data_IF_226288272977
#
_entry.id   IF_226288272977
#
_cell.length_a   1.000
_cell.length_b   1.000
_cell.length_c   1.000
_cell.angle_alpha   90.00
_cell.angle_beta   90.00
_cell.angle_gamma   90.00
#
_symmetry.space_group_name_H-M   'P 1'
#
loop_
_entity.id
_entity.type
_entity.pdbx_description
1 polymer ?
#
# COMPACT_ATOMS: atom_id res chain seq x y z
N UNK A 1 -2.28 -8.42 -0.27
CA UNK A 1 -0.95 -7.98 0.09
C UNK A 1 -0.44 -7.18 -1.29
N UNK A 2 -0.26 -7.77 -2.54
CA UNK A 2 0.02 -7.23 -3.41
C UNK A 2 -1.00 -5.69 -4.17
N UNK A 3 -2.11 -6.09 -3.51
CA UNK A 3 -3.25 -4.90 -3.97
C UNK A 3 -2.20 -3.55 -3.37
N UNK A 4 -1.87 -3.30 -2.70
CA UNK A 4 -0.90 -2.34 -1.48
C UNK A 4 -0.33 -1.56 -2.90
N UNK A 5 0.21 -2.02 -3.70
CA UNK A 5 1.31 -1.25 -4.73
C UNK A 5 0.18 -0.56 -5.71
N UNK A 6 -1.00 -0.87 -5.72
CA UNK A 6 -2.29 0.19 -6.32
C UNK A 6 -2.96 0.97 -5.27
N UNK A 7 -2.72 1.33 -4.18
CA UNK A 7 -3.40 2.04 -3.01
C UNK A 7 -1.89 2.70 -2.73
N UNK A 8 -0.76 2.37 -2.89
CA UNK A 8 0.36 3.30 -2.89
C UNK A 8 0.91 4.12 -4.08
N UNK A 9 0.68 3.44 -5.05
CA UNK A 9 0.51 4.46 -6.65
C UNK A 9 -0.79 5.23 -6.36
N UNK A 10 -1.58 5.49 -6.45
CA UNK A 10 -2.85 6.44 -6.21
C UNK A 10 -2.47 7.45 -5.09
N UNK A 11 -1.69 7.28 -4.06
CA UNK A 11 -1.15 7.98 -3.12
C UNK A 11 0.03 9.02 -3.74
N UNK A 12 0.94 8.09 -4.60
CA UNK A 12 2.09 8.54 -5.06
C UNK A 12 1.58 9.80 -5.93
N UNK A 13 0.63 9.17 -7.03
CA UNK A 13 -0.05 10.00 -8.18
C UNK A 13 -0.72 11.46 -7.50
N UNK A 14 -0.95 11.40 -6.47
CA UNK A 14 -1.97 12.44 -5.56
C UNK A 14 -0.48 13.62 -4.94
N UNK A 15 -0.14 13.16 -4.58
CA UNK A 15 1.21 13.95 -4.18
C UNK A 15 1.71 14.54 -4.72
N UNK A 16 2.24 13.53 -6.25
CA UNK A 16 2.78 14.54 -7.43
C UNK A 16 2.12 15.38 -7.95
N UNK A 17 0.79 14.85 -8.56
CA UNK A 17 0.11 16.39 -8.69
C UNK A 17 0.08 17.35 -7.90
N UNK A 18 0.20 17.20 -6.79
CA UNK A 18 -0.23 18.27 -5.55
C UNK A 18 -1.64 18.24 -5.09
N UNK A 19 -2.41 17.45 -4.98
CA UNK A 19 -3.79 17.06 -4.45
C UNK A 19 -3.27 16.75 -2.95
N UNK A 20 -2.52 15.97 -2.27
CA UNK A 20 -2.12 15.79 -1.13
C UNK A 20 -0.52 16.67 -1.32
N UNK A 21 -0.88 16.47 0.36
CA UNK A 21 0.99 16.92 1.01
C UNK A 21 1.42 15.77 1.84
N UNK A 22 2.43 15.69 1.77
CA UNK A 22 3.74 14.61 2.47
C UNK A 22 3.26 15.36 3.84
N UNK A 23 3.38 16.36 4.58
CA UNK A 23 3.33 16.23 5.77
C UNK A 23 1.24 16.44 5.87
N UNK A 24 0.54 15.91 5.29
CA UNK A 24 -0.94 16.22 5.39
C UNK A 24 -1.35 14.70 6.97
N UNK A 25 -1.93 15.76 7.85
CA UNK A 25 -2.44 14.43 8.74
C UNK A 25 -3.36 13.59 8.51
N UNK A 26 -3.18 12.30 8.31
CA UNK A 26 -4.12 11.47 8.07
C UNK A 26 -4.80 10.96 9.56
N UNK A 27 -5.95 10.69 9.42
CA UNK A 27 -6.62 10.02 11.11
C UNK A 27 -6.57 8.50 10.81
N UNK A 28 -6.38 7.66 11.67
CA UNK A 28 -6.81 6.30 11.83
C UNK A 28 -8.36 6.62 12.99
N UNK A 29 -9.21 6.18 12.18
CA UNK A 29 -10.58 6.12 12.45
C UNK A 29 -10.99 4.19 13.25
N UNK A 30 -12.17 4.01 13.68
CA UNK A 30 -12.32 3.02 14.59
C UNK A 30 -12.06 1.53 13.76
N UNK A 31 -12.53 1.86 12.23
CA UNK A 31 -12.33 0.54 11.56
C UNK A 31 -11.10 0.63 10.52
N UNK A 32 -10.24 1.34 10.47
CA UNK A 32 -8.93 1.46 10.35
C UNK A 32 -7.38 1.14 11.01
N UNK A 33 -8.25 1.22 12.46
CA UNK A 33 -7.33 1.11 13.62
C UNK A 33 -7.05 -0.35 13.71
N UNK A 34 -5.73 -0.96 13.83
CA UNK A 34 -5.05 -1.99 14.04
C UNK A 34 -5.50 -2.68 15.33
N UNK A 35 -6.56 -3.69 15.84
CA UNK A 35 -6.63 -3.80 17.83
C UNK A 35 -5.74 -4.89 18.02
N UNK A 36 -4.37 -4.20 17.41
CA UNK A 36 -3.10 -5.44 17.95
C UNK A 36 -3.47 -6.66 17.81
N UNK A 37 -4.38 -7.09 16.63
CA UNK A 37 -4.50 -8.40 15.98
C UNK A 37 -2.75 -9.12 15.70
N UNK A 38 -2.53 -10.01 15.78
CA UNK A 38 -1.16 -10.61 15.46
C UNK A 38 -1.13 -11.47 14.29
N UNK A 39 -2.47 -11.53 13.59
CA UNK A 39 -2.94 -11.96 12.57
C UNK A 39 -3.12 -10.83 11.31
N UNK A 40 -2.95 -9.24 11.86
CA UNK A 40 -2.87 -8.27 10.58
C UNK A 40 -1.82 -7.70 10.64
N UNK A 41 -0.98 -7.04 9.62
CA UNK A 41 0.37 -6.41 8.96
C UNK A 41 -0.79 -4.79 9.67
N UNK A 42 0.41 -4.31 10.48
CA UNK A 42 -0.20 -2.97 10.86
C UNK A 42 1.49 -1.82 11.18
N UNK A 43 0.62 -0.63 10.50
CA UNK A 43 1.45 0.41 11.25
C UNK A 43 1.99 0.85 13.00
N UNK A 44 0.82 0.46 12.97
CA UNK A 44 0.22 0.84 14.60
C UNK A 44 0.01 2.06 15.17
N UNK A 45 -0.86 2.86 14.09
CA UNK A 45 -1.26 4.16 14.60
C UNK A 45 -1.96 4.15 15.51
N UNK A 46 -2.37 4.66 16.46
CA UNK A 46 -3.23 4.91 17.76
C UNK A 46 -4.72 4.92 17.51
N UNK A 47 -5.46 4.86 18.02
CA UNK A 47 -6.89 4.85 17.39
C UNK A 47 -7.13 6.30 18.01
N UNK A 48 -7.54 6.77 16.94
CA UNK A 48 -8.14 8.72 16.86
C UNK A 48 -6.78 9.23 16.57
N UNK A 49 -5.62 8.53 16.60
CA UNK A 49 -4.20 9.31 16.65
C UNK A 49 -4.28 9.53 14.75
N UNK A 50 -3.32 10.41 14.30
CA UNK A 50 -3.12 10.92 13.20
C UNK A 50 -1.33 10.30 12.52
N UNK A 51 -1.04 9.93 11.53
CA UNK A 51 0.61 9.96 11.11
C UNK A 51 0.22 11.03 9.62
N UNK A 52 1.56 11.52 9.27
CA UNK A 52 1.65 12.21 7.94
C UNK A 52 1.31 11.60 6.76
N UNK A 53 1.14 11.87 5.77
CA UNK A 53 1.05 10.86 4.33
C UNK A 53 2.04 10.38 3.96
N UNK A 54 3.25 11.13 4.18
CA UNK A 54 4.16 10.41 3.52
C UNK A 54 4.47 8.57 4.85
N UNK A 55 4.66 9.15 6.46
CA UNK A 55 4.37 8.24 6.89
C UNK A 55 3.37 6.90 6.89
N UNK A 56 2.02 7.02 6.77
CA UNK A 56 1.70 6.40 5.79
C UNK A 56 1.40 5.74 4.70
N UNK A 57 2.26 5.84 3.70
CA UNK A 57 2.89 5.83 1.78
C UNK A 57 4.05 4.71 3.12
N UNK A 58 5.03 4.81 3.57
CA UNK A 58 6.00 4.20 4.42
C UNK A 58 5.19 2.84 4.90
N UNK A 59 4.38 3.00 5.85
CA UNK A 59 4.18 2.25 6.47
C UNK A 59 3.12 1.27 5.57
N UNK A 60 2.66 1.68 4.35
CA UNK A 60 1.78 0.59 3.15
C UNK A 60 2.84 0.15 2.82
N UNK A 61 4.34 0.30 2.17
CA UNK A 61 4.99 -0.34 1.55
C UNK A 61 5.78 -1.19 2.05
N UNK A 62 6.21 -0.76 3.26
CA UNK A 62 7.56 -1.44 3.62
C UNK A 62 7.03 -2.09 4.74
N UNK A 63 5.96 -1.74 6.02
CA UNK A 63 5.31 -2.76 6.55
C UNK A 63 4.13 -3.48 6.29
N UNK A 64 3.66 -3.06 5.17
CA UNK A 64 2.47 -3.41 4.38
C UNK A 64 1.06 -3.46 5.58
N UNK A 65 1.37 -2.27 6.24
CA UNK A 65 0.78 -1.63 7.09
C UNK A 65 -1.27 -1.94 6.63
N UNK A 66 -2.12 -2.59 7.22
CA UNK A 66 -3.56 -2.64 6.76
C UNK A 66 -4.38 -0.88 7.46
N UNK A 67 -3.83 -0.89 8.49
CA UNK A 67 -4.41 -0.08 9.29
C UNK A 67 -3.74 1.27 8.12
N UNK A 68 -2.74 1.33 7.80
CA UNK A 68 -2.62 2.81 6.87
C UNK A 68 -3.25 2.85 5.68
N UNK A 69 -3.35 1.53 4.80
CA UNK A 69 -4.17 1.33 3.41
C UNK A 69 -5.64 1.70 3.96
N UNK A 70 -5.98 2.01 4.95
CA UNK A 70 -7.29 1.75 5.09
C UNK A 70 -7.55 3.35 5.69
N UNK A 71 -6.71 4.03 6.52
CA UNK A 71 -6.89 5.17 6.33
C UNK A 71 -6.52 6.04 5.56
N UNK A 72 -5.44 5.82 4.55
CA UNK A 72 -5.62 6.62 3.38
C UNK A 72 -6.43 6.61 2.39
N UNK A 73 -7.54 5.53 2.40
CA UNK A 73 -8.48 4.95 1.91
C UNK A 73 -9.71 5.69 2.02
N UNK A 74 -9.65 6.18 3.32
CA UNK A 74 -10.90 6.87 3.92
C UNK A 74 -10.65 8.43 3.70
N UNK A 75 -9.14 8.72 3.56
CA UNK A 75 -8.82 10.02 3.60
C UNK A 75 -8.91 11.14 2.27
N UNK A 76 -9.24 9.82 1.03
CA UNK A 76 -9.02 10.18 0.23
C UNK A 76 -10.16 10.18 -0.35
N UNK A 77 -10.98 8.95 -0.38
CA UNK A 77 -12.18 8.60 -1.01
C UNK A 77 -13.63 8.73 -0.13
N UNK A 78 -13.09 8.72 1.37
CA UNK A 78 -14.12 8.69 2.18
C UNK A 78 -14.71 7.30 3.29
N UNK A 79 -14.41 6.60 1.89
CA UNK A 79 -14.28 5.07 2.21
C UNK A 79 -13.81 4.20 1.62
N UNK A 80 -13.67 2.80 2.53
CA UNK A 80 -13.02 1.95 1.13
C UNK A 80 -13.43 1.68 -0.45
N UNK A 81 -14.60 1.45 0.02
CA UNK A 81 -15.52 0.95 -1.36
C UNK A 81 -15.33 1.85 -2.48
N UNK A 82 -15.60 3.50 -2.13
CA UNK A 82 -15.17 4.89 -2.73
C UNK A 82 -13.70 4.27 -3.51
N UNK A 83 -12.97 4.10 -2.70
CA UNK A 83 -11.70 4.22 -2.79
C UNK A 83 -11.19 2.96 -4.06
N UNK A 84 -11.80 1.69 -3.52
CA UNK A 84 -11.66 0.41 -4.35
C UNK A 84 -12.09 1.65 -6.14
N UNK A 85 -12.91 2.02 -6.18
CA UNK A 85 -13.50 2.41 -7.68
C UNK A 85 -12.94 3.25 -8.10
N UNK A 86 -11.88 4.20 -7.34
CA UNK A 86 -10.58 4.98 -7.77
C UNK A 86 -9.35 3.75 -8.24
N UNK A 87 -9.46 2.91 -7.54
CA UNK A 87 -8.03 1.99 -7.93
C UNK A 87 -8.64 1.18 -9.03
N UNK A 88 -9.82 0.73 -9.36
CA UNK A 88 -10.24 0.22 -10.68
C UNK A 88 -10.00 1.08 -11.81
N UNK A 89 -10.61 2.26 -11.69
CA UNK A 89 -10.58 3.27 -13.03
C UNK A 89 -8.69 3.51 -13.33
N UNK A 90 -7.77 3.52 -12.43
CA UNK A 90 -6.40 3.61 -12.52
C UNK A 90 -5.72 1.96 -13.25
N UNK A 91 -6.67 1.19 -12.37
CA UNK A 91 -6.35 -0.33 -13.18
C UNK A 91 -6.87 -0.17 -15.16
N UNK A 92 -7.62 0.29 -14.97
CA UNK A 92 -8.57 0.30 -16.40
C UNK A 92 -7.47 1.09 -17.18
N UNK A 93 -7.01 2.39 -17.00
CA UNK A 93 -6.55 3.53 -17.40
C UNK A 93 -4.64 2.49 -17.91
N UNK A 94 -4.08 2.03 -17.13
CA UNK A 94 -2.80 1.71 -17.43
C UNK A 94 -3.03 0.24 -17.96
N UNK A 95 -4.01 -0.49 -18.10
CA UNK A 95 -3.94 -1.53 -18.91
C UNK A 95 -4.20 -2.61 -18.01
N UNK A 96 -4.53 -2.77 -17.13
CA UNK A 96 -4.95 -3.98 -16.43
C UNK A 96 -6.78 -5.12 -15.89
N UNK A 97 -6.09 -5.43 -17.58
CA UNK A 97 -7.62 -5.47 -17.70
C UNK A 97 -8.30 -7.20 -17.18
N UNK A 98 -7.29 -7.47 -16.44
CA UNK A 98 -7.97 -8.63 -15.49
C UNK A 98 -7.80 -8.78 -14.17
N UNK A 99 -8.33 -7.76 -13.27
CA UNK A 99 -7.85 -6.83 -11.98
C UNK A 99 -9.41 -6.39 -11.46
N UNK A 100 -9.69 -6.74 -10.47
CA UNK A 100 -10.73 -6.31 -9.86
C UNK A 100 -10.30 -6.22 -8.63
N UNK A 101 -10.43 -4.68 -7.76
CA UNK A 101 -10.12 -4.59 -6.65
C UNK A 101 -11.59 -3.84 -5.91
N UNK A 102 -11.52 -4.29 -4.64
CA UNK A 102 -12.68 -4.31 -3.56
C UNK A 102 -12.20 -3.57 -2.17
N UNK A 103 -11.02 -3.70 -2.02
CA UNK A 103 -10.54 -3.06 -1.11
C UNK A 103 -8.95 -2.61 -1.27
N UNK A 104 -8.70 -1.51 -0.33
CA UNK A 104 -7.33 -1.44 0.00
C UNK A 104 -6.33 -1.79 0.11
N UNK A 105 -6.54 -2.96 1.08
CA UNK A 105 -5.53 -3.86 1.72
C UNK A 105 -4.90 -4.82 1.38
N UNK A 106 -5.95 -5.07 0.52
CA UNK A 106 -5.24 -7.14 -0.36
C UNK A 106 -6.09 -8.55 0.44
N UNK A 107 -7.15 -7.77 1.49
CA UNK A 107 -7.77 -8.71 1.90
C UNK A 107 -8.19 -9.88 1.81
N UNK A 108 -8.97 -10.92 1.76
CA UNK A 108 -9.64 -11.56 0.59
C UNK A 108 -10.89 -10.91 0.58
N UNK A 109 -11.71 -10.92 -0.03
CA UNK A 109 -13.29 -10.94 -0.75
C UNK A 109 -13.20 -11.67 -2.22
N UNK A 110 -14.51 -12.59 -1.96
CA UNK A 110 -15.30 -12.92 -3.04
C UNK A 110 -14.58 -11.23 -4.39
N UNK A 111 -14.79 -12.21 -5.75
CA UNK A 111 -14.53 -11.45 -6.60
C UNK A 111 -13.23 -10.41 -6.64
N UNK A 112 -12.46 -10.41 -5.68
CA UNK A 112 -10.92 -9.67 -5.42
C UNK A 112 -9.87 -9.94 -6.33
N UNK A 113 -9.91 -9.97 -7.46
CA UNK A 113 -8.67 -10.79 -8.10
C UNK A 113 -7.44 -9.68 -8.58
N UNK A 114 -6.26 -10.25 -9.09
CA UNK A 114 -5.37 -9.77 -10.27
C UNK A 114 -4.78 -11.10 -10.95
N UNK A 115 -4.27 -10.98 -12.22
CA UNK A 115 -2.97 -11.60 -12.66
C UNK A 115 -1.69 -11.41 -12.57
N UNK A 116 -0.84 -12.63 -12.51
CA UNK A 116 0.64 -11.62 -12.71
C UNK A 116 0.77 -10.74 -13.64
N UNK A 117 0.30 -10.74 -15.02
CA UNK A 117 0.27 -10.10 -16.31
C UNK A 117 -0.06 -8.62 -15.42
N UNK A 118 -0.72 -8.29 -14.90
CA UNK A 118 -1.42 -7.03 -14.67
C UNK A 118 -0.39 -6.48 -13.83
N UNK A 119 -0.08 -7.53 -12.59
CA UNK A 119 0.77 -6.88 -11.44
C UNK A 119 2.25 -6.10 -11.90
N UNK A 120 2.38 -7.05 -13.37
CA UNK A 120 3.93 -6.72 -14.00
C UNK A 120 3.44 -5.09 -14.77
N UNK A 121 2.38 -4.72 -15.09
CA UNK A 121 2.09 -3.95 -15.72
C UNK A 121 1.79 -2.24 -14.85
N UNK A 122 1.58 -2.74 -13.30
CA UNK A 122 1.04 -1.75 -12.16
C UNK A 122 2.72 -2.00 -11.99
N UNK A 123 3.80 -2.71 -11.40
CA UNK A 123 5.18 -2.46 -11.00
C UNK A 123 5.65 -1.68 -12.45
N UNK A 124 5.63 -2.20 -13.44
CA UNK A 124 6.44 -1.08 -14.92
C UNK A 124 5.60 0.47 -14.21
N UNK A 125 4.45 0.63 -14.09
CA UNK A 125 4.29 2.02 -13.98
C UNK A 125 4.55 2.64 -12.66
N UNK A 126 4.79 1.81 -11.16
CA UNK A 126 5.57 2.76 -10.43
C UNK A 126 6.51 3.25 -10.36
N UNK A 127 7.43 1.92 -11.05
CA UNK A 127 9.12 2.15 -11.60
C UNK A 127 9.14 3.57 -12.47
N UNK A 128 8.29 3.44 -13.38
CA UNK A 128 8.37 4.84 -14.51
C UNK A 128 7.71 5.94 -14.25
N UNK A 129 6.84 5.72 -13.41
CA UNK A 129 5.39 7.27 -13.62
C UNK A 129 6.07 7.78 -11.66
N UNK A 130 7.04 6.73 -10.74
CA UNK A 130 6.59 7.23 -9.41
C UNK A 130 8.19 7.76 -9.32
N UNK A 131 9.15 7.90 -9.53
CA UNK A 131 10.26 7.99 -9.61
C UNK A 131 10.77 9.10 -8.09
N UNK A 132 9.87 9.56 -7.74
CA UNK A 132 10.32 10.88 -6.95
C UNK A 132 9.52 9.72 -5.01
N UNK A 133 9.18 9.14 -5.35
CA UNK A 133 8.65 8.03 -4.05
C UNK A 133 9.14 6.47 -4.49
N UNK A 134 9.69 6.11 -5.34
CA UNK A 134 10.24 4.75 -5.81
C UNK A 134 11.06 4.60 -4.69
N UNK A 135 11.70 5.17 -4.27
CA UNK A 135 13.14 4.88 -3.38
C UNK A 135 12.11 4.24 -1.89
N UNK A 136 11.31 4.51 -1.39
CA UNK A 136 10.84 4.14 -0.36
C UNK A 136 10.30 2.68 -0.52
N UNK A 137 11.01 2.00 -1.62
CA UNK A 137 10.37 0.56 -1.73
C UNK A 137 11.20 -0.24 -1.65
N UNK A 138 12.88 0.41 -1.67
CA UNK A 138 14.18 -0.35 -1.18
C UNK A 138 14.68 0.39 0.29
N UNK A 139 13.72 0.93 1.06
CA UNK A 139 14.06 1.12 2.44
C UNK A 139 13.73 0.20 2.97
N UNK A 140 14.58 -0.29 4.36
CA UNK A 140 15.16 -1.59 4.47
C UNK A 140 14.17 -1.56 5.96
N UNK A 141 14.01 -0.59 6.20
CA UNK A 141 13.42 -0.03 7.74
C UNK A 141 12.75 0.92 7.81
N UNK A 142 11.83 1.10 8.81
CA UNK A 142 10.99 2.05 9.08
C UNK A 142 10.52 2.43 10.81
N UNK A 143 10.93 3.77 11.15
CA UNK A 143 10.50 3.78 13.18
C UNK A 143 8.98 4.79 12.92
N UNK A 144 7.81 4.19 13.49
CA UNK A 144 6.97 5.11 13.24
C UNK A 144 6.59 4.56 15.15
N UNK A 145 6.23 5.95 16.06
CA UNK A 145 5.96 6.08 17.08
C UNK A 145 6.70 5.25 18.38
N UNK A 146 7.90 4.83 17.87
CA UNK A 146 9.03 4.03 18.28
C UNK A 146 9.22 2.70 18.21
N UNK A 147 8.37 2.11 17.34
CA UNK A 147 8.71 0.80 16.41
C UNK A 147 8.98 0.66 15.42
N UNK A 148 10.31 -0.04 15.53
CA UNK A 148 11.05 -0.18 14.64
C UNK A 148 10.03 -1.65 13.70
N UNK A 149 10.32 -1.03 12.33
CA UNK A 149 9.42 -1.89 11.55
C UNK A 149 10.46 -2.06 10.42
N UNK A 150 10.80 -3.43 9.94
CA UNK A 150 11.68 -3.64 8.54
C UNK A 150 10.71 -4.33 7.98
N UNK A 151 11.28 -3.80 5.95
CA UNK A 151 10.71 -4.44 4.94
C UNK A 151 10.54 -6.15 5.04
N UNK A 152 9.75 -6.34 4.78
CA UNK A 152 9.13 -7.64 4.72
C UNK A 152 9.69 -8.29 3.27
N UNK A 153 10.40 -7.81 2.27
CA UNK A 153 11.16 -8.04 1.04
C UNK A 153 12.16 -8.21 1.40
N UNK A 154 13.23 -9.77 2.00
CA UNK A 154 14.34 -10.42 2.71
C UNK A 154 15.17 -10.44 1.27
N UNK A 155 14.76 -10.22 0.09
CA UNK A 155 16.29 -9.66 -0.79
C UNK A 155 16.38 -8.51 -0.72
N UNK A 156 16.30 -7.60 -0.36
CA UNK A 156 16.63 -6.12 -0.05
C UNK A 156 17.55 -6.29 0.40
N UNK A 157 17.63 -7.05 1.63
CA UNK A 157 18.68 -7.27 2.78
C UNK A 157 20.16 -8.52 2.43
N UNK A 158 19.64 -9.09 1.01
CA UNK A 158 21.17 -10.27 0.47
C UNK A 158 21.35 -9.84 -0.70
N UNK A 159 20.57 -9.20 -1.39
CA UNK A 159 21.38 -8.90 -2.89
C UNK A 159 21.20 -7.31 -3.41
N UNK A 160 22.07 -6.79 -3.30
CA UNK A 160 22.27 -4.93 -3.64
C UNK A 160 21.75 -4.79 -4.92
N UNK A 161 21.27 -5.84 -5.33
CA UNK A 161 20.31 -5.12 -6.84
C UNK A 161 19.26 -5.13 -6.71
N UNK A 162 18.70 -5.72 -5.97
CA UNK A 162 17.23 -5.49 -5.58
C UNK A 162 16.75 -4.15 -5.01
N UNK A 163 15.88 -3.24 -5.58
CA UNK A 163 15.41 -2.03 -5.18
C UNK A 163 13.93 -2.08 -4.75
N UNK A 164 13.42 -3.20 -5.15
CA UNK A 164 11.74 -2.93 -4.46
C UNK A 164 11.12 -4.67 -4.73
N UNK A 165 9.60 -4.78 -4.90
CA UNK A 165 9.02 -4.00 -4.91
C UNK A 165 8.11 -4.20 -3.49
N UNK A 166 7.62 -5.08 -3.66
CA UNK A 166 6.34 -5.54 -2.69
C UNK A 166 6.38 -7.04 -2.40
N UNK A 167 5.67 -7.85 -1.29
CA UNK A 167 5.46 -9.46 -0.61
C UNK A 167 4.13 -9.36 -0.67
N UNK A 168 3.80 -10.38 -0.60
CA UNK A 168 2.07 -10.30 -0.04
C UNK A 168 2.28 -12.03 0.33
N UNK A 169 1.37 -12.08 1.30
CA UNK A 169 0.84 -13.25 1.82
C UNK A 169 -0.78 -13.47 2.08
N UNK A 170 -1.32 -14.04 1.62
CA UNK A 170 -2.74 -14.45 2.41
C UNK A 170 -2.98 -16.32 2.35
N UNK A 171 -3.81 -16.96 3.23
CA UNK A 171 -3.90 -18.04 2.93
C UNK A 171 -4.55 -18.78 1.31
N UNK A 172 -5.24 -17.20 0.85
CA UNK A 172 -5.86 -17.88 -0.66
C UNK A 172 -4.95 -17.63 -1.49
N UNK A 173 -4.51 -16.56 -1.57
CA UNK A 173 -2.74 -16.32 -3.02
C UNK A 173 -1.70 -17.23 -2.39
N UNK A 174 -1.21 -17.69 -0.95
CA UNK A 174 -0.27 -18.29 -0.84
C UNK A 174 1.05 -17.35 -1.48
N UNK A 175 2.49 -17.07 -1.19
CA UNK A 175 3.27 -16.24 -1.20
C UNK A 175 3.29 -15.50 -2.35
N UNK A 176 3.31 -14.29 -2.52
CA UNK A 176 3.16 -13.46 -3.67
C UNK A 176 4.76 -12.33 -3.43
N UNK A 177 5.43 -12.25 -4.55
CA UNK A 177 6.23 -10.94 -5.01
C UNK A 177 6.59 -10.42 -6.09
N UNK A 178 6.76 -9.40 -6.32
CA UNK A 178 6.63 -8.76 -7.29
C UNK A 178 8.04 -7.82 -6.96
#
# INVERSE_FOLDING_TARGET
SLTKMMTSLIVEQKLMAGELKEDEQVLVSERAWCRGSNKESCMYVPLNGTASMLDMLRGIIIQSGNDASIAVAEHIAGNEGAFADLMNAEAKRIGMNNTNFLNATGLPMENHYSSAHDMAILARTIIRDSAKYYPIYSQKEFTFNNIKQGNRNALLYSDPSVDGLKTGFTDEAGYCLT
#
